data_IF_386445942479
#
_entry.id   IF_386445942479
#
_cell.length_a   1.000
_cell.length_b   1.000
_cell.length_c   1.000
_cell.angle_alpha   90.00
_cell.angle_beta   90.00
_cell.angle_gamma   90.00
#
_symmetry.space_group_name_H-M   'P 1'
#
loop_
_entity.id
_entity.type
_entity.pdbx_description
1 polymer ?
#
# COMPACT_ATOMS: atom_id res chain seq x y z
N UNK A 1 -7.89 -17.82 -46.91
CA UNK A 1 -6.49 -18.08 -46.45
C UNK A 1 -6.62 -19.26 -44.65
N UNK A 2 -6.56 -20.17 -44.50
CA UNK A 2 -6.68 -20.87 -43.40
C UNK A 2 -5.33 -21.41 -43.03
N UNK A 3 -4.89 -21.27 -42.58
CA UNK A 3 -3.80 -22.41 -41.63
C UNK A 3 -3.18 -21.41 -40.75
N UNK A 4 -2.89 -21.42 -39.41
CA UNK A 4 -2.04 -22.67 -39.02
C UNK A 4 -2.71 -22.68 -37.36
N UNK A 5 -3.08 -23.49 -36.94
CA UNK A 5 -3.45 -23.80 -35.03
C UNK A 5 -2.28 -23.03 -34.26
N UNK A 6 -1.44 -22.45 -34.56
CA UNK A 6 -0.63 -22.11 -33.19
C UNK A 6 -1.33 -22.16 -31.59
N UNK A 7 -0.74 -22.23 -30.48
CA UNK A 7 -1.04 -22.06 -29.12
C UNK A 7 -2.08 -21.14 -28.70
N UNK A 8 -3.39 -21.16 -28.63
CA UNK A 8 -3.94 -19.91 -28.44
C UNK A 8 -3.59 -19.13 -28.10
N UNK A 9 -3.33 -18.15 -28.20
CA UNK A 9 -2.39 -16.70 -28.24
C UNK A 9 -4.05 -16.02 -27.42
N UNK A 10 -3.03 -15.66 -25.85
CA UNK A 10 -4.11 -15.23 -25.25
C UNK A 10 -4.35 -13.13 -25.55
N UNK A 11 -5.64 -13.21 -26.10
CA UNK A 11 -5.57 -12.05 -26.21
C UNK A 11 -6.29 -10.96 -25.26
N UNK A 12 -5.63 -10.37 -24.52
CA UNK A 12 -5.43 -9.48 -23.61
C UNK A 12 -6.70 -8.37 -23.49
N UNK A 13 -6.11 -8.05 -24.98
CA UNK A 13 -7.91 -6.70 -24.84
C UNK A 13 -9.13 -7.03 -25.03
N UNK A 14 -9.05 -8.05 -25.66
CA UNK A 14 -10.29 -9.51 -25.23
C UNK A 14 -10.88 -9.46 -23.99
N UNK A 15 -9.71 -9.80 -23.22
CA UNK A 15 -9.83 -10.31 -21.85
C UNK A 15 -10.10 -9.54 -20.98
N UNK A 16 -9.63 -7.97 -20.89
CA UNK A 16 -9.50 -7.13 -20.15
C UNK A 16 -10.63 -5.92 -20.77
N UNK A 17 -10.86 -5.98 -21.64
CA UNK A 17 -12.40 -5.29 -21.98
C UNK A 17 -13.91 -5.87 -21.71
N UNK A 18 -13.57 -6.62 -22.11
CA UNK A 18 -14.80 -7.92 -22.59
C UNK A 18 -15.22 -9.00 -21.67
N UNK A 19 -14.48 -9.47 -21.22
CA UNK A 19 -14.31 -10.73 -20.36
C UNK A 19 -14.36 -9.97 -18.75
N UNK A 20 -13.19 -9.14 -18.46
CA UNK A 20 -12.98 -8.61 -16.63
C UNK A 20 -14.32 -7.88 -16.67
N UNK A 21 -15.04 -7.00 -16.95
CA UNK A 21 -16.18 -6.15 -16.39
C UNK A 21 -17.30 -7.30 -15.73
N UNK A 22 -17.66 -8.09 -16.99
CA UNK A 22 -18.66 -8.65 -16.42
C UNK A 22 -18.13 -9.63 -15.03
N UNK A 23 -17.21 -10.21 -14.75
CA UNK A 23 -16.69 -11.14 -14.03
C UNK A 23 -16.46 -10.40 -13.03
N UNK A 24 -16.18 -9.27 -12.78
CA UNK A 24 -15.72 -8.38 -11.94
C UNK A 24 -17.19 -7.87 -10.90
N UNK A 25 -17.88 -7.44 -11.92
CA UNK A 25 -19.22 -6.99 -11.79
C UNK A 25 -20.52 -8.22 -10.95
N UNK A 26 -20.35 -9.62 -11.49
CA UNK A 26 -21.11 -10.49 -10.81
C UNK A 26 -19.82 -11.13 -9.14
N UNK A 27 -18.78 -10.70 -8.96
CA UNK A 27 -18.11 -11.33 -8.13
C UNK A 27 -18.42 -9.94 -7.35
N UNK A 28 -18.54 -8.78 -7.31
CA UNK A 28 -19.03 -7.26 -6.37
C UNK A 28 -20.02 -7.38 -5.94
N UNK A 29 -21.35 -7.62 -7.07
CA UNK A 29 -22.46 -7.95 -6.78
C UNK A 29 -23.08 -8.69 -5.75
N UNK A 30 -22.30 -10.15 -6.07
CA UNK A 30 -22.34 -10.91 -5.13
C UNK A 30 -21.96 -11.10 -3.66
N UNK A 31 -20.92 -9.70 -3.27
CA UNK A 31 -20.29 -9.91 -2.54
C UNK A 31 -20.92 -9.36 -0.96
N UNK A 32 -21.08 -10.43 -0.04
CA UNK A 32 -21.57 -10.40 0.92
C UNK A 32 -20.56 -9.37 2.03
N UNK A 33 -21.54 -8.05 2.01
CA UNK A 33 -20.46 -6.68 2.49
C UNK A 33 -20.41 -7.11 4.20
N UNK A 34 -21.87 -7.75 4.49
CA UNK A 34 -21.31 -7.76 6.17
C UNK A 34 -19.78 -8.88 6.06
N UNK A 35 -19.74 -9.77 5.40
CA UNK A 35 -18.37 -10.80 5.60
C UNK A 35 -17.38 -9.74 5.60
N UNK A 36 -17.87 -9.23 4.19
CA UNK A 36 -16.36 -8.04 3.68
C UNK A 36 -15.98 -7.23 4.69
N UNK A 37 -16.97 -6.57 5.53
CA UNK A 37 -16.74 -5.29 6.64
C UNK A 37 -16.27 -6.65 7.96
N UNK A 38 -16.42 -7.36 8.08
CA UNK A 38 -15.82 -8.35 9.41
C UNK A 38 -14.38 -8.76 8.81
N UNK A 39 -14.18 -8.45 7.67
CA UNK A 39 -13.01 -9.19 7.19
C UNK A 39 -11.95 -8.14 6.13
N UNK A 40 -12.34 -6.32 6.77
CA UNK A 40 -11.77 -5.50 6.23
C UNK A 40 -10.69 -5.04 6.65
N UNK A 41 -10.33 -5.82 7.89
CA UNK A 41 -8.90 -5.66 8.65
C UNK A 41 -7.96 -6.30 8.22
N UNK A 42 -8.25 -7.70 8.48
CA UNK A 42 -6.84 -8.35 7.60
C UNK A 42 -6.20 -7.97 6.10
N UNK A 43 -8.03 -7.69 5.61
CA UNK A 43 -7.61 -7.35 4.28
C UNK A 43 -6.69 -6.03 4.05
N UNK A 44 -6.75 -4.99 4.96
CA UNK A 44 -6.39 -3.40 5.21
C UNK A 44 -4.90 -4.15 5.63
N UNK A 45 -4.21 -5.19 6.59
CA UNK A 45 -3.23 -5.72 7.05
C UNK A 45 -2.64 -6.08 6.19
N UNK A 46 -2.66 -7.12 5.07
CA UNK A 46 -2.01 -7.74 4.02
C UNK A 46 -2.24 -6.98 3.00
N UNK A 47 -2.90 -5.78 2.35
CA UNK A 47 -2.88 -4.60 1.53
C UNK A 47 -1.53 -4.22 1.31
N UNK A 48 -1.39 -3.43 2.71
CA UNK A 48 -0.50 -2.31 3.14
C UNK A 48 0.91 -2.93 3.76
N UNK A 49 0.68 -3.84 4.38
CA UNK A 49 2.30 -4.51 5.03
C UNK A 49 2.42 -6.02 3.77
N UNK A 50 2.12 -6.13 3.10
CA UNK A 50 2.08 -7.02 1.88
C UNK A 50 3.01 -6.11 0.98
N UNK A 51 2.13 -5.11 0.56
CA UNK A 51 3.23 -4.01 -0.12
C UNK A 51 4.79 -3.22 -0.36
N UNK A 52 4.74 -3.25 1.43
CA UNK A 52 5.77 -2.64 1.35
C UNK A 52 6.67 -3.49 1.42
N UNK A 53 6.29 -4.70 2.22
CA UNK A 53 7.38 -6.18 2.15
C UNK A 53 8.28 -6.34 1.16
N UNK A 54 6.79 -6.84 -0.25
CA UNK A 54 7.62 -7.18 -1.78
C UNK A 54 7.93 -6.22 -2.43
N UNK A 55 7.25 -4.92 -2.16
CA UNK A 55 8.20 -3.54 -2.30
C UNK A 55 9.80 -3.70 -2.43
N UNK A 56 10.31 -3.64 -0.71
CA UNK A 56 11.45 -3.69 0.03
C UNK A 56 11.81 -4.83 -0.62
N UNK A 57 11.52 -6.31 -0.69
CA UNK A 57 12.36 -7.49 -1.06
C UNK A 57 12.95 -7.19 -2.52
N UNK A 58 12.27 -6.55 -3.39
CA UNK A 58 11.95 -6.86 -4.62
C UNK A 58 12.91 -5.68 -4.94
N UNK A 59 12.72 -4.65 -4.46
CA UNK A 59 13.70 -3.30 -5.04
C UNK A 59 15.21 -3.44 -4.40
N UNK A 60 15.33 -4.19 -3.10
CA UNK A 60 16.73 -4.44 -2.69
C UNK A 60 17.19 -5.18 -3.55
N UNK A 61 16.30 -6.39 -3.87
CA UNK A 61 17.24 -7.50 -4.91
C UNK A 61 17.97 -7.37 -6.14
N UNK A 62 16.88 -6.31 -6.75
CA UNK A 62 17.33 -5.62 -8.37
C UNK A 62 18.40 -4.59 -7.78
N UNK A 63 18.78 -3.81 -7.11
CA UNK A 63 19.72 -2.82 -6.33
C UNK A 63 21.06 -3.82 -6.51
N UNK A 64 20.80 -4.92 -5.59
CA UNK A 64 22.31 -5.48 -5.23
C UNK A 64 22.87 -6.58 -6.24
N UNK A 65 21.37 -7.40 -7.26
CA UNK A 65 21.57 -8.11 -8.64
C UNK A 65 22.39 -6.81 -9.35
N UNK A 66 21.85 -5.30 -9.92
CA UNK A 66 22.51 -4.36 -10.15
C UNK A 66 24.17 -4.17 -10.19
N UNK A 67 24.15 -4.05 -8.33
CA UNK A 67 25.69 -3.92 -7.85
C UNK A 67 26.42 -5.27 -8.29
N UNK A 68 26.01 -6.32 -8.79
CA UNK A 68 26.94 -7.76 -8.56
C UNK A 68 26.74 -7.81 -10.02
N UNK A 69 26.49 -6.91 -10.84
CA UNK A 69 26.13 -7.27 -12.89
C UNK A 69 25.47 -7.98 -13.33
N UNK A 70 24.69 -8.28 -13.04
CA UNK A 70 23.71 -9.43 -13.30
C UNK A 70 22.45 -8.65 -13.95
N UNK A 71 22.39 -7.15 -13.74
CA UNK A 71 21.14 -6.44 -14.15
C UNK A 71 21.59 -5.30 -14.26
N UNK A 72 21.31 -4.05 -15.27
CA UNK A 72 21.71 -3.16 -15.18
C UNK A 72 21.61 -2.16 -13.55
N UNK A 73 22.37 -1.26 -14.29
CA UNK A 73 22.83 -0.65 -11.96
C UNK A 73 21.63 0.45 -12.47
N UNK A 74 20.99 0.10 -11.56
CA UNK A 74 20.14 1.20 -10.80
C UNK A 74 19.89 1.61 -9.81
N UNK A 75 19.62 3.02 -9.41
CA UNK A 75 19.78 3.12 -8.40
C UNK A 75 18.77 2.91 -6.82
N UNK A 76 19.01 2.74 -6.08
CA UNK A 76 18.53 2.00 -4.85
C UNK A 76 16.92 2.55 -4.57
N UNK A 77 16.85 4.00 -4.93
CA UNK A 77 15.29 4.77 -5.45
C UNK A 77 14.35 4.27 -6.56
N UNK A 78 15.68 3.96 -7.50
CA UNK A 78 15.01 3.31 -9.08
C UNK A 78 14.36 1.92 -9.11
N UNK A 79 15.16 1.45 -8.02
CA UNK A 79 14.60 -0.38 -7.83
C UNK A 79 13.56 -0.72 -6.71
N UNK A 80 13.78 0.49 -6.32
CA UNK A 80 12.18 0.33 -5.02
C UNK A 80 11.29 1.15 -5.97
N UNK A 81 11.24 2.19 -6.61
CA UNK A 81 9.91 2.51 -7.49
C UNK A 81 9.56 1.34 -8.08
N UNK A 82 10.30 0.73 -9.21
CA UNK A 82 10.34 -0.48 -10.30
C UNK A 82 9.47 -1.44 -9.06
N UNK A 83 10.11 -1.62 -7.51
CA UNK A 83 9.31 -2.68 -6.84
C UNK A 83 8.06 -2.23 -6.29
N UNK A 84 7.63 -0.86 -5.91
CA UNK A 84 6.66 -0.70 -5.73
C UNK A 84 4.91 -0.52 -7.07
N UNK A 85 5.51 -0.77 -8.39
CA UNK A 85 5.09 -0.86 -9.21
C UNK A 85 4.74 -2.38 -9.89
N UNK A 86 5.44 -3.03 -9.27
CA UNK A 86 5.38 -4.48 -9.67
C UNK A 86 4.65 -5.07 -8.50
N UNK A 87 4.51 -4.42 -7.06
CA UNK A 87 3.92 -5.16 -6.24
C UNK A 87 2.56 -5.21 -6.69
N UNK A 88 2.23 -4.18 -6.83
CA UNK A 88 0.68 -4.17 -7.31
C UNK A 88 -0.26 -5.25 -8.41
N UNK A 89 -1.28 -6.14 -7.15
CA UNK A 89 -1.19 -7.57 -7.43
C UNK A 89 -2.78 -7.84 -8.96
N UNK A 90 -2.77 -8.14 -9.83
CA UNK A 90 -3.64 -8.67 -10.34
C UNK A 90 -5.06 -10.14 -9.70
N UNK A 91 -5.62 -9.88 -9.30
CA UNK A 91 -6.68 -11.27 -8.37
C UNK A 91 -7.85 -11.51 -9.42
N UNK A 92 -7.68 -10.83 -10.59
CA UNK A 92 -8.70 -11.78 -11.59
C UNK A 92 -8.95 -13.07 -11.66
N UNK A 93 -7.96 -13.13 -12.02
CA UNK A 93 -7.69 -14.89 -12.23
C UNK A 93 -8.02 -15.83 -11.26
N UNK A 94 -7.59 -15.28 -9.99
CA UNK A 94 -7.83 -16.23 -8.84
C UNK A 94 -9.08 -15.69 -8.26
N UNK A 95 -9.86 -14.71 -8.27
CA UNK A 95 -11.31 -14.78 -8.04
C UNK A 95 -12.26 -15.68 -9.25
N UNK A 96 -11.87 -15.88 -9.96
CA UNK A 96 -12.73 -16.37 -11.43
C UNK A 96 -12.60 -17.76 -10.89
N UNK A 97 -11.41 -18.22 -10.57
CA UNK A 97 -11.08 -19.67 -9.62
C UNK A 97 -12.15 -19.87 -8.70
N UNK A 98 -11.90 -19.08 -7.72
CA UNK A 98 -12.62 -18.99 -6.37
C UNK A 98 -14.12 -18.87 -6.59
N UNK A 99 -14.72 -18.41 -7.59
CA UNK A 99 -16.07 -18.86 -7.99
C UNK A 99 -16.95 -19.85 -8.12
N UNK A 100 -15.46 -20.79 -8.99
CA UNK A 100 -15.76 -22.11 -9.57
C UNK A 100 -15.55 -23.12 -8.82
N UNK A 101 -14.92 -23.02 -7.83
CA UNK A 101 -14.42 -23.64 -6.38
C UNK A 101 -15.68 -23.48 -5.21
N UNK A 102 -16.13 -22.83 -5.04
CA UNK A 102 -17.41 -22.24 -4.09
C UNK A 102 -16.92 -21.79 -3.01
N UNK A 103 -15.02 -21.14 -3.08
CA UNK A 103 -14.85 -20.73 -1.41
C UNK A 103 -15.72 -20.15 -0.84
N UNK A 104 -15.31 -20.42 0.30
CA UNK A 104 -16.18 -19.04 1.18
C UNK A 104 -15.79 -17.47 1.32
N UNK A 105 -17.17 -17.09 1.29
CA UNK A 105 -17.34 -15.66 1.22
C UNK A 105 -16.55 -14.34 1.84
N UNK A 106 -16.03 -14.90 2.65
CA UNK A 106 -15.17 -14.19 3.62
C UNK A 106 -13.42 -14.46 2.59
N UNK A 107 -13.36 -15.43 2.35
CA UNK A 107 -12.01 -15.62 1.61
C UNK A 107 -11.85 -14.48 0.43
N UNK A 108 -12.60 -14.95 -0.38
CA UNK A 108 -13.49 -14.31 -1.95
C UNK A 108 -13.24 -12.47 -1.58
N UNK A 109 -13.99 -12.48 -0.22
CA UNK A 109 -13.83 -10.92 -0.15
C UNK A 109 -12.70 -9.94 0.38
N UNK A 110 -11.83 -10.99 0.90
CA UNK A 110 -10.53 -10.72 1.83
C UNK A 110 -9.21 -10.21 0.52
N UNK A 111 -9.30 -11.18 -0.65
CA UNK A 111 -8.30 -11.22 -1.53
C UNK A 111 -9.19 -10.10 -2.53
N UNK A 112 -10.53 -9.80 -2.75
CA UNK A 112 -11.14 -8.73 -4.10
C UNK A 112 -10.29 -7.53 -3.18
N UNK A 113 -10.67 -7.12 -1.60
CA UNK A 113 -10.28 -6.15 -1.31
C UNK A 113 -8.70 -5.68 -1.20
N UNK A 114 -7.95 -7.10 -0.61
CA UNK A 114 -6.67 -6.81 -0.78
C UNK A 114 -6.25 -6.26 -2.05
N UNK A 115 -6.41 -6.30 -3.38
CA UNK A 115 -5.67 -6.38 -4.66
C UNK A 115 -6.03 -4.95 -5.05
N UNK A 116 -7.63 -4.42 -4.38
CA UNK A 116 -7.93 -3.01 -4.58
C UNK A 116 -7.15 -2.24 -4.55
N UNK A 117 -7.29 -2.41 -3.06
CA UNK A 117 -6.51 -1.58 -2.20
C UNK A 117 -4.85 -1.56 -2.48
N UNK A 118 -4.49 -2.50 -2.37
CA UNK A 118 -3.08 -2.89 -2.83
C UNK A 118 -2.42 -2.15 -4.11
N UNK A 119 -3.48 -2.13 -5.32
CA UNK A 119 -3.25 -1.37 -6.33
C UNK A 119 -3.40 0.33 -6.23
N UNK A 120 -3.99 0.94 -5.49
CA UNK A 120 -4.21 2.38 -5.22
C UNK A 120 -2.89 2.72 -4.49
N UNK A 121 -3.01 1.79 -3.06
CA UNK A 121 -1.68 1.81 -2.64
C UNK A 121 -0.37 1.88 -3.33
N UNK A 122 -0.13 0.93 -4.14
CA UNK A 122 1.33 0.94 -4.87
C UNK A 122 1.39 2.02 -6.00
N UNK A 123 0.38 2.76 -6.62
CA UNK A 123 0.34 3.79 -6.97
C UNK A 123 1.18 5.31 -6.73
N UNK A 124 0.39 5.13 -5.39
CA UNK A 124 0.57 6.21 -4.41
C UNK A 124 1.95 6.24 -3.95
N UNK A 125 2.72 4.95 -3.45
CA UNK A 125 3.63 4.29 -3.62
C UNK A 125 4.79 4.62 -4.58
N UNK A 126 4.19 4.24 -5.79
CA UNK A 126 5.08 4.65 -6.92
C UNK A 126 5.44 5.95 -7.28
N UNK A 127 4.25 6.71 -7.05
CA UNK A 127 4.19 7.86 -7.60
C UNK A 127 5.03 9.00 -6.26
N UNK A 128 5.51 8.41 -5.25
CA UNK A 128 5.98 9.04 -3.91
C UNK A 128 7.24 8.77 -4.32
N UNK A 129 7.95 7.72 -4.26
CA UNK A 129 9.39 7.41 -4.81
C UNK A 129 10.07 7.96 -6.10
N UNK A 130 9.15 8.04 -7.04
CA UNK A 130 9.40 9.26 -8.19
C UNK A 130 9.56 10.59 -7.42
N UNK A 131 8.72 11.19 -7.45
CA UNK A 131 8.97 12.46 -6.62
C UNK A 131 10.18 12.91 -5.44
N UNK A 132 10.87 11.23 -5.15
CA UNK A 132 11.37 11.62 -3.79
C UNK A 132 13.07 11.98 -4.34
N UNK A 133 13.31 12.82 -5.69
CA UNK A 133 14.39 13.09 -6.08
C UNK A 133 14.69 14.46 -5.45
N UNK A 134 13.58 14.91 -5.02
CA UNK A 134 14.37 16.35 -4.23
C UNK A 134 14.43 16.06 -2.81
N UNK A 135 16.00 16.56 -2.46
CA UNK A 135 16.45 16.31 -1.43
C UNK A 135 15.62 17.13 -0.28
N UNK A 136 15.45 18.21 -0.19
CA UNK A 136 14.52 18.99 0.58
C UNK A 136 13.11 18.29 1.22
N UNK A 137 12.71 17.61 0.52
CA UNK A 137 11.39 16.09 1.02
C UNK A 137 11.71 15.18 1.97
N UNK A 138 12.81 14.69 1.52
CA UNK A 138 13.62 13.44 2.45
C UNK A 138 13.24 14.27 3.98
N UNK A 139 14.54 15.45 3.92
CA UNK A 139 14.55 16.54 5.22
C UNK A 139 12.95 16.36 6.07
N UNK A 140 12.42 16.81 5.48
CA UNK A 140 11.03 17.10 5.93
C UNK A 140 10.52 16.46 6.51
N UNK A 141 10.93 15.33 6.03
CA UNK A 141 10.44 13.64 6.46
C UNK A 141 10.98 13.14 8.10
N UNK A 142 12.17 13.69 8.20
CA UNK A 142 13.21 13.10 9.18
C UNK A 142 13.04 13.93 10.48
N UNK A 143 12.42 15.30 9.99
CA UNK A 143 12.61 16.59 11.03
C UNK A 143 11.53 16.43 12.02
N UNK A 144 10.06 16.16 11.71
CA UNK A 144 9.13 16.15 12.75
C UNK A 144 9.50 14.58 14.01
N UNK A 145 9.79 13.01 13.26
CA UNK A 145 10.80 12.07 14.44
C UNK A 145 11.57 12.25 15.43
N UNK A 146 12.75 13.29 14.90
CA UNK A 146 13.85 13.76 15.71
C UNK A 146 13.11 14.94 16.36
N UNK A 147 11.93 15.67 16.46
CA UNK A 147 11.61 16.79 17.40
C UNK A 147 10.78 15.47 18.57
N UNK A 148 10.43 14.78 17.65
CA UNK A 148 9.41 13.83 19.25
C UNK A 148 10.42 13.12 19.51
N UNK A 149 11.77 12.28 19.34
CA UNK A 149 12.95 11.73 19.97
C UNK A 149 13.49 12.84 21.35
N UNK A 150 13.74 13.78 20.55
CA UNK A 150 14.24 14.57 21.53
C UNK A 150 13.69 15.42 22.44
N UNK A 151 12.27 15.42 22.32
CA UNK A 151 11.13 16.00 23.46
C UNK A 151 11.36 14.65 23.99
N UNK A 152 11.06 13.31 23.51
CA UNK A 152 10.71 12.32 24.71
C UNK A 152 12.19 11.93 26.07
N UNK A 153 13.70 12.27 24.65
CA UNK A 153 14.64 12.28 25.71
C UNK A 153 14.88 13.16 26.94
N UNK A 154 14.01 13.88 26.78
CA UNK A 154 14.20 15.71 27.51
C UNK A 154 13.09 15.46 28.74
N UNK A 155 12.18 14.41 28.86
CA UNK A 155 10.90 13.83 29.49
C UNK A 155 10.07 14.94 29.22
N UNK A 156 9.84 15.41 28.42
CA UNK A 156 9.37 16.24 27.94
C UNK A 156 7.97 15.43 26.74
N UNK A 157 6.86 16.03 26.17
CA UNK A 157 5.74 15.67 25.59
C UNK A 157 6.42 15.41 24.10
N UNK A 158 6.48 14.31 23.57
CA UNK A 158 7.07 13.68 22.37
C UNK A 158 5.91 14.19 21.12
N UNK A 159 4.53 14.17 21.95
CA UNK A 159 3.24 14.06 20.88
C UNK A 159 2.84 15.53 20.67
N UNK A 160 3.34 16.52 22.06
CA UNK A 160 3.06 17.83 21.65
C UNK A 160 3.78 18.30 21.11
N UNK A 161 5.58 18.23 20.98
CA UNK A 161 6.65 18.48 20.22
C UNK A 161 6.37 17.78 18.71
N UNK A 162 6.00 16.34 18.05
CA UNK A 162 5.83 16.40 16.60
C UNK A 162 4.43 17.07 16.27
N UNK A 163 3.48 17.16 16.70
CA UNK A 163 2.37 18.30 16.37
C UNK A 163 2.33 19.79 16.13
N UNK A 164 3.59 20.56 17.11
CA UNK A 164 4.41 22.05 16.85
C UNK A 164 5.11 21.98 15.81
N UNK A 165 6.12 20.98 15.78
CA UNK A 165 6.64 21.05 14.21
C UNK A 165 5.92 20.57 13.29
N UNK A 166 5.23 19.93 13.30
CA UNK A 166 4.19 19.73 12.02
C UNK A 166 3.40 21.40 11.37
N UNK A 167 2.96 22.28 12.94
CA UNK A 167 2.36 23.13 12.11
C UNK A 167 3.67 24.05 11.84
N UNK A 168 4.95 24.01 12.32
CA UNK A 168 5.74 25.20 11.87
C UNK A 168 5.94 24.88 10.03
N UNK A 169 6.27 23.07 9.96
CA UNK A 169 6.68 22.87 8.89
C UNK A 169 5.18 23.09 7.84
N UNK A 170 3.75 23.42 7.91
CA UNK A 170 2.45 23.68 7.52
C UNK A 170 2.83 25.30 6.70
N UNK A 171 3.93 25.96 7.83
CA UNK A 171 3.53 27.28 7.67
C UNK A 171 4.87 27.77 6.53
N UNK A 172 6.08 27.29 7.12
CA UNK A 172 7.59 27.28 6.31
C UNK A 172 7.68 26.56 5.54
N UNK A 173 8.02 25.20 5.65
CA UNK A 173 8.34 23.84 4.52
C UNK A 173 7.72 23.94 3.55
N UNK A 174 5.86 24.28 3.68
CA UNK A 174 4.84 23.85 2.18
C UNK A 174 5.38 25.06 1.86
N UNK A 175 5.21 26.27 1.99
CA UNK A 175 5.85 27.14 1.00
C UNK A 175 6.99 27.38 0.55
N UNK A 176 7.85 26.67 0.66
CA UNK A 176 9.41 26.74 0.50
C UNK A 176 9.99 25.10 -0.25
N UNK A 177 8.96 24.43 -0.35
CA UNK A 177 9.04 23.15 -1.69
C UNK A 177 8.44 23.47 -2.60
N UNK A 178 9.07 22.19 -3.84
CA UNK A 178 8.32 22.23 -4.95
C UNK A 178 6.45 21.82 -4.89
N UNK A 179 5.58 22.03 -6.09
CA UNK A 179 4.57 21.36 -5.66
C UNK A 179 4.35 20.50 -5.96
N UNK A 180 5.56 19.84 -6.25
CA UNK A 180 5.93 18.20 -6.14
C UNK A 180 5.99 17.72 -4.69
N UNK A 181 7.27 18.22 -4.56
CA UNK A 181 7.44 17.85 -2.67
C UNK A 181 6.42 18.08 -1.71
N UNK A 182 5.59 18.83 -1.82
CA UNK A 182 4.44 19.50 -1.18
C UNK A 182 3.44 18.15 -1.44
N UNK A 183 3.20 17.41 -2.38
CA UNK A 183 2.17 16.73 -2.87
C UNK A 183 2.92 15.26 -2.36
N UNK A 184 4.06 15.11 -2.52
CA UNK A 184 5.00 14.10 -2.21
C UNK A 184 4.75 13.80 0.00
N UNK A 185 5.07 14.94 0.30
CA UNK A 185 5.25 14.43 1.46
C UNK A 185 3.49 14.54 2.13
N UNK A 186 2.33 15.11 1.85
CA UNK A 186 1.07 15.07 2.28
C UNK A 186 0.72 13.69 1.71
N UNK A 187 0.97 13.16 0.38
CA UNK A 187 1.32 11.31 0.20
C UNK A 187 1.59 10.63 1.31
N UNK A 188 2.71 11.11 1.49
CA UNK A 188 3.66 10.20 2.48
C UNK A 188 2.94 10.01 4.25
N UNK A 189 2.74 10.64 4.45
CA UNK A 189 1.89 11.31 5.93
C UNK A 189 0.73 10.59 6.04
N UNK A 190 0.00 10.96 4.99
CA UNK A 190 -1.52 10.06 4.39
C UNK A 190 -1.18 8.81 4.25
N UNK A 191 -0.60 7.83 4.08
CA UNK A 191 -0.32 6.54 3.71
C UNK A 191 0.10 6.41 5.40
N UNK A 192 1.32 6.99 6.08
CA UNK A 192 1.72 6.34 7.49
C UNK A 192 0.21 6.61 8.57
N UNK A 193 -0.30 7.59 8.23
CA UNK A 193 -1.65 7.82 9.01
C UNK A 193 -2.46 6.89 9.02
N UNK A 194 -2.85 6.65 7.68
CA UNK A 194 -3.73 5.50 7.12
C UNK A 194 -3.50 4.20 7.85
N UNK A 195 -2.06 3.86 7.42
CA UNK A 195 -1.46 2.34 8.36
C UNK A 195 -1.59 2.57 9.70
N UNK A 196 -1.20 3.20 10.27
CA UNK A 196 -0.85 3.50 11.86
C UNK A 196 -2.57 3.89 12.48
N UNK A 197 -3.25 4.60 11.48
CA UNK A 197 -5.36 4.41 12.29
C UNK A 197 -5.52 3.02 11.96
N UNK A 198 -5.56 2.09 11.09
CA UNK A 198 -5.59 0.57 10.63
C UNK A 198 -4.86 -0.26 12.29
N UNK A 199 -3.66 0.08 12.03
CA UNK A 199 -3.04 -1.01 13.67
C UNK A 199 -3.59 -0.57 15.13
N UNK A 200 -3.89 0.91 15.45
CA UNK A 200 -5.15 1.17 16.08
C UNK A 200 -5.80 0.71 16.35
N UNK A 201 -6.80 0.71 15.31
CA UNK A 201 -8.05 -0.02 15.33
C UNK A 201 -7.82 -1.70 15.48
N UNK A 202 -6.45 -2.11 15.07
CA UNK A 202 -6.35 -3.45 15.22
C UNK A 202 -6.13 -3.86 17.13
N UNK A 203 -5.24 -2.97 17.81
CA UNK A 203 -5.12 -2.75 18.47
C UNK A 203 -6.15 -3.16 19.66
N UNK A 204 -7.24 -1.76 19.48
CA UNK A 204 -8.51 -2.07 20.25
C UNK A 204 -9.07 -2.92 20.09
N UNK A 205 -9.49 -3.65 18.60
CA UNK A 205 -9.71 -4.67 18.50
C UNK A 205 -9.71 -6.04 19.08
N UNK A 206 -8.44 -5.70 19.26
CA UNK A 206 -7.89 -6.93 20.04
C UNK A 206 -8.06 -7.28 21.88
N UNK A 207 -8.06 -5.84 22.21
CA UNK A 207 -8.23 -5.73 23.38
C UNK A 207 -9.27 -5.57 23.94
N UNK A 208 -10.18 -5.59 23.38
CA UNK A 208 -11.80 -5.39 23.89
C UNK A 208 -12.46 -6.76 24.71
N UNK A 209 -11.86 -8.09 23.82
CA UNK A 209 -11.72 -9.53 24.65
C UNK A 209 -11.36 -9.81 25.96
N UNK A 210 -10.48 -8.65 26.15
CA UNK A 210 -9.64 -8.87 27.22
C UNK A 210 -9.72 -7.76 28.35
N UNK A 211 -10.60 -6.91 27.98
CA UNK A 211 -10.93 -5.93 29.16
C UNK A 211 -11.96 -6.74 30.00
N UNK A 212 -11.97 -7.23 31.20
CA UNK A 212 -12.67 -7.43 32.54
C UNK A 212 -14.16 -6.41 32.14
N UNK A 213 -14.71 -7.61 31.91
CA UNK A 213 -16.50 -6.93 31.33
C UNK A 213 -16.86 -7.19 32.99
N UNK A 214 -16.50 -6.08 33.74
CA UNK A 214 -16.55 -6.13 35.22
C UNK A 214 -18.62 -6.11 35.78
N UNK A 215 -18.74 -7.24 35.78
CA UNK A 215 -20.03 -7.65 36.25
C UNK A 215 -20.91 -8.39 35.67
N UNK A 216 -20.21 -9.74 35.36
CA UNK A 216 -21.30 -10.97 35.51
C UNK A 216 -20.65 -12.10 36.34
#
# INVERSE_FOLDING_TARGET
>A
MMDDGGPLEFDEDFFMTWLLPPIIFEAAFNLNVDAFQASLFPTLLFAFLGLLCSTSVIGTLLYTAGQVGLCYPLSLLASLTFGSLVSATDPVAVLATFNKLGVKQHVFAMVFGESILNDAAALVLTKTLLTFHDAPAALSFTFPWASYFLAEAKGLSGVVAIAFCGIVMAIYTRNNLSDGAVALMVGLYKVLAFVAEQSVFVYLGMALPLLPIAGM
#
